data_IF_717741984075
#
_entry.id   IF_717741984075
#
_cell.length_a   1.000
_cell.length_b   1.000
_cell.length_c   1.000
_cell.angle_alpha   90.00
_cell.angle_beta   90.00
_cell.angle_gamma   90.00
#
_symmetry.space_group_name_H-M   'P 1'
#
loop_
_entity.id
_entity.type
_entity.pdbx_description
1 polymer ?
#
# COMPACT_ATOMS: atom_id res chain seq x y z
N UNK A 1 15.74 -21.74 -16.76
CA UNK A 1 15.59 -22.69 -15.36
C UNK A 1 14.49 -23.66 -15.13
N UNK A 2 14.71 -24.73 -15.11
CA UNK A 2 13.11 -25.81 -14.74
C UNK A 2 13.24 -25.23 -13.55
N UNK A 3 11.53 -24.76 -12.87
CA UNK A 3 11.14 -25.05 -12.09
C UNK A 3 10.73 -26.03 -11.25
N UNK A 4 11.80 -26.02 -10.32
CA UNK A 4 11.54 -27.55 -9.47
C UNK A 4 10.04 -28.09 -9.70
N UNK A 5 9.56 -29.20 -9.39
CA UNK A 5 8.07 -29.74 -9.27
C UNK A 5 7.41 -28.95 -7.80
N UNK A 6 8.19 -29.28 -6.76
CA UNK A 6 7.49 -28.22 -6.08
C UNK A 6 7.05 -27.06 -6.22
N UNK A 7 7.42 -25.86 -7.00
CA UNK A 7 7.22 -24.63 -7.72
C UNK A 7 5.23 -25.04 -8.27
N UNK A 8 5.51 -25.85 -8.34
CA UNK A 8 4.11 -26.08 -9.57
C UNK A 8 2.98 -25.99 -8.98
N UNK A 9 3.34 -27.32 -8.34
CA UNK A 9 2.71 -27.82 -7.10
C UNK A 9 1.69 -26.50 -5.94
N UNK A 10 3.17 -25.36 -5.76
CA UNK A 10 2.31 -24.22 -4.88
C UNK A 10 1.90 -23.26 -5.80
N UNK A 11 2.11 -23.27 -6.65
CA UNK A 11 1.61 -22.20 -7.95
C UNK A 11 0.46 -23.13 -8.34
N UNK A 12 0.09 -24.19 -8.43
CA UNK A 12 -1.40 -24.86 -8.47
C UNK A 12 -2.64 -24.91 -7.34
N UNK A 13 -1.82 -24.87 -6.58
CA UNK A 13 -3.43 -24.76 -4.66
C UNK A 13 -3.22 -23.40 -4.99
N UNK A 14 -2.29 -21.67 -5.15
CA UNK A 14 -2.28 -20.26 -4.98
C UNK A 14 -3.12 -20.57 -6.38
N UNK A 15 -3.38 -21.04 -7.65
CA UNK A 15 -4.45 -20.87 -8.14
C UNK A 15 -5.79 -20.76 -8.09
N UNK A 16 -5.63 -22.36 -7.26
CA UNK A 16 -6.99 -23.09 -6.70
C UNK A 16 -7.72 -21.99 -5.75
N UNK A 17 -6.80 -21.32 -4.89
CA UNK A 17 -7.29 -21.07 -3.63
C UNK A 17 -8.40 -19.21 -4.00
N UNK A 18 -7.33 -19.26 -5.03
CA UNK A 18 -8.56 -17.37 -5.25
C UNK A 18 -9.60 -17.77 -6.03
N UNK A 19 -9.62 -18.54 -6.83
CA UNK A 19 -11.25 -18.82 -6.71
C UNK A 19 -12.29 -18.92 -5.87
N UNK A 20 -11.70 -20.22 -5.05
CA UNK A 20 -12.13 -20.27 -3.92
C UNK A 20 -12.57 -19.65 -3.33
N UNK A 21 -11.82 -18.63 -2.08
CA UNK A 21 -11.86 -17.45 -1.16
C UNK A 21 -12.70 -16.70 -2.02
N UNK A 22 -13.05 -16.29 -3.82
CA UNK A 22 -14.10 -15.42 -4.01
C UNK A 22 -15.75 -16.13 -3.93
N UNK A 23 -15.38 -17.19 -4.31
CA UNK A 23 -16.79 -18.10 -4.16
C UNK A 23 -17.53 -17.98 -2.74
N UNK A 24 -16.44 -18.40 -1.48
CA UNK A 24 -16.36 -18.36 0.22
C UNK A 24 -17.20 -16.92 0.43
N UNK A 25 -16.30 -16.02 -0.14
CA UNK A 25 -16.89 -14.56 -0.04
C UNK A 25 -18.09 -13.78 -0.81
N UNK A 26 -18.68 -14.41 -1.73
CA UNK A 26 -19.99 -14.65 -2.70
C UNK A 26 -20.55 -15.23 -0.89
N UNK A 27 -20.55 -16.61 -1.07
CA UNK A 27 -21.56 -17.56 0.02
C UNK A 27 -21.85 -16.66 1.30
N UNK A 28 -20.79 -16.06 2.09
CA UNK A 28 -21.05 -15.67 3.17
C UNK A 28 -21.76 -14.26 2.91
N UNK A 29 -21.84 -13.10 2.14
CA UNK A 29 -22.22 -12.21 1.59
C UNK A 29 -23.63 -12.57 1.22
N UNK A 30 -24.15 -13.52 0.49
CA UNK A 30 -25.49 -14.23 -0.13
C UNK A 30 -26.49 -14.23 1.27
N UNK A 31 -25.82 -14.04 2.42
CA UNK A 31 -26.58 -14.98 3.59
C UNK A 31 -26.73 -14.33 4.43
N UNK A 32 -26.41 -12.43 3.84
CA UNK A 32 -27.05 -10.95 5.49
C UNK A 32 -27.51 -10.00 4.56
N UNK A 33 -28.89 -10.46 4.20
CA UNK A 33 -29.71 -9.61 3.29
C UNK A 33 -30.31 -8.86 4.46
N UNK A 34 -29.59 -8.23 5.46
CA UNK A 34 -30.13 -7.51 6.96
C UNK A 34 -29.53 -6.71 7.02
N UNK A 35 -28.81 -5.59 6.57
CA UNK A 35 -28.14 -4.68 7.20
C UNK A 35 -27.70 -3.46 6.25
N UNK A 36 -28.75 -2.52 6.33
CA UNK A 36 -29.19 -1.22 5.78
C UNK A 36 -27.32 -0.33 5.77
N UNK A 37 -27.49 0.34 4.69
CA UNK A 37 -26.22 1.30 4.44
C UNK A 37 -24.88 1.41 5.03
N UNK A 38 -24.08 0.76 4.23
CA UNK A 38 -22.34 1.05 4.47
C UNK A 38 -21.99 1.23 3.17
N UNK A 39 -22.53 0.57 1.87
CA UNK A 39 -21.85 0.78 0.98
C UNK A 39 -22.50 1.76 -0.09
N UNK A 40 -21.90 3.06 -0.19
CA UNK A 40 -21.90 3.97 -1.89
C UNK A 40 -20.54 3.34 -2.16
N UNK A 41 -20.37 3.03 -3.61
CA UNK A 41 -19.61 2.50 -4.28
C UNK A 41 -18.40 4.20 -4.54
N UNK A 42 -17.27 3.81 -4.02
CA UNK A 42 -16.76 5.46 -4.22
C UNK A 42 -15.88 4.80 -5.84
N UNK A 43 -16.29 5.85 -6.80
CA UNK A 43 -15.86 6.25 -7.69
C UNK A 43 -14.92 5.92 -8.48
N UNK A 44 -14.56 5.05 -8.36
CA UNK A 44 -13.20 4.64 -8.82
C UNK A 44 -13.28 3.48 -9.95
N UNK A 45 -14.61 2.40 -9.78
CA UNK A 45 -15.02 1.26 -10.59
C UNK A 45 -15.88 2.38 -11.48
N UNK A 46 -15.06 2.59 -12.86
CA UNK A 46 -16.26 3.15 -13.54
C UNK A 46 -16.11 2.44 -15.16
N UNK A 47 -14.76 0.85 -14.70
CA UNK A 47 -14.12 0.22 -15.99
C UNK A 47 -15.20 -1.11 -15.55
N UNK A 48 -16.29 -1.34 -16.99
CA UNK A 48 -17.35 -2.04 -17.15
C UNK A 48 -17.25 -3.54 -16.58
N UNK A 49 -17.61 -3.94 -15.62
CA UNK A 49 -17.26 -5.07 -14.68
C UNK A 49 -17.86 -6.63 -15.49
N UNK A 50 -17.99 -6.70 -16.25
CA UNK A 50 -18.41 -7.55 -17.48
C UNK A 50 -16.82 -7.72 -18.48
N UNK A 51 -16.16 -7.10 -18.58
CA UNK A 51 -14.79 -7.00 -18.73
C UNK A 51 -13.50 -7.58 -18.27
N UNK A 52 -13.46 -7.40 -17.28
CA UNK A 52 -12.75 -7.98 -16.14
C UNK A 52 -13.19 -9.57 -16.26
N UNK A 53 -14.47 -9.87 -16.10
CA UNK A 53 -15.09 -10.97 -15.74
C UNK A 53 -14.84 -12.09 -17.20
N UNK A 54 -15.05 -11.80 -18.96
CA UNK A 54 -14.87 -12.31 -19.63
C UNK A 54 -13.40 -12.58 -19.68
N UNK A 55 -12.46 -11.58 -19.53
CA UNK A 55 -10.73 -11.85 -19.59
C UNK A 55 -10.77 -12.72 -18.71
N UNK A 56 -11.16 -13.17 -17.71
CA UNK A 56 -10.64 -14.29 -16.58
C UNK A 56 -11.37 -15.36 -16.75
N UNK A 57 -12.32 -15.28 -17.15
CA UNK A 57 -13.36 -16.66 -18.35
C UNK A 57 -12.41 -17.61 -18.79
N UNK A 58 -12.22 -16.79 -19.69
CA UNK A 58 -11.09 -16.75 -21.16
C UNK A 58 -9.65 -17.28 -20.72
N UNK A 59 -9.39 -16.58 -20.01
CA UNK A 59 -8.14 -17.63 -19.39
C UNK A 59 -8.19 -18.74 -18.85
N UNK A 60 -8.64 -18.69 -17.77
CA UNK A 60 -8.94 -20.00 -16.80
C UNK A 60 -9.61 -21.06 -18.22
N UNK A 61 -10.15 -21.05 -18.91
CA UNK A 61 -10.45 -22.40 -19.84
C UNK A 61 -9.68 -22.93 -20.42
N UNK A 62 -8.77 -21.82 -20.85
CA UNK A 62 -7.66 -22.44 -21.68
C UNK A 62 -6.36 -22.92 -21.14
N UNK A 63 -6.04 -22.53 -20.09
CA UNK A 63 -5.34 -23.22 -18.99
C UNK A 63 -6.05 -24.75 -18.31
N UNK A 64 -6.81 -24.73 -18.21
CA UNK A 64 -7.81 -25.61 -18.16
C UNK A 64 -7.60 -27.25 -18.89
N UNK A 65 -7.72 -26.79 -19.94
CA UNK A 65 -7.49 -27.54 -21.47
C UNK A 65 -6.66 -28.27 -21.24
N UNK A 66 -5.14 -27.28 -21.32
CA UNK A 66 -3.73 -27.85 -21.30
C UNK A 66 -3.19 -28.83 -19.83
N UNK A 67 -4.26 -28.60 -18.27
CA UNK A 67 -3.29 -29.12 -17.38
C UNK A 67 -3.99 -30.81 -17.63
N UNK A 68 -5.35 -30.75 -17.91
CA UNK A 68 -6.07 -31.88 -17.69
C UNK A 68 -5.35 -33.83 -18.78
N UNK A 69 -4.83 -32.57 -19.51
CA UNK A 69 -3.83 -33.79 -20.33
C UNK A 69 -2.41 -34.12 -19.94
N UNK A 70 -2.40 -33.47 -18.60
CA UNK A 70 -0.86 -34.32 -18.09
C UNK A 70 -0.90 -35.09 -16.72
N UNK A 71 -2.37 -35.09 -16.11
CA UNK A 71 -2.13 -35.61 -14.52
C UNK A 71 -2.88 -37.32 -14.50
N UNK A 72 -2.09 -38.06 -15.54
CA UNK A 72 -3.17 -39.46 -15.64
C UNK A 72 -2.04 -40.70 -14.92
N UNK A 73 -1.24 -40.17 -13.90
CA UNK A 73 0.18 -41.00 -13.89
C UNK A 73 0.50 -41.00 -12.21
N UNK A 74 -0.09 -40.20 -11.24
CA UNK A 74 0.57 -39.87 -9.67
C UNK A 74 -0.40 -40.58 -8.97
N UNK A 75 0.07 -41.83 -8.31
CA UNK A 75 -0.54 -42.75 -7.04
C UNK A 75 0.00 -41.99 -6.11
N UNK A 76 -1.15 -41.99 -5.17
CA UNK A 76 -1.11 -40.98 -3.94
C UNK A 76 -0.25 -41.34 -2.62
N UNK A 77 0.66 -42.45 -2.95
CA UNK A 77 1.38 -42.86 -1.58
C UNK A 77 2.53 -42.87 -1.82
N UNK A 78 3.20 -41.81 -2.13
CA UNK A 78 4.95 -40.77 -2.29
C UNK A 78 4.44 -40.16 -1.40
N UNK A 79 3.77 -39.58 -0.78
CA UNK A 79 3.50 -38.23 -0.48
C UNK A 79 4.05 -38.61 1.01
N UNK A 80 3.94 -39.82 1.64
CA UNK A 80 4.00 -39.15 3.30
C UNK A 80 5.07 -40.68 3.87
N UNK A 81 6.33 -40.81 3.08
CA UNK A 81 7.69 -41.42 3.56
C UNK A 81 8.83 -40.61 3.44
N UNK A 82 9.15 -39.64 5.01
CA UNK A 82 10.33 -39.36 4.80
C UNK A 82 9.74 -39.30 6.68
N UNK A 83 11.69 -39.71 6.99
CA UNK A 83 11.78 -40.00 8.42
C UNK A 83 12.56 -38.47 9.27
N UNK A 84 12.43 -37.86 9.72
CA UNK A 84 13.27 -36.99 10.36
C UNK A 84 14.08 -37.07 11.19
N UNK A 85 15.75 -36.97 11.37
CA UNK A 85 16.58 -37.40 12.28
C UNK A 85 16.74 -35.94 12.89
N UNK A 86 16.44 -36.51 14.82
CA UNK A 86 16.80 -35.29 15.55
C UNK A 86 18.41 -35.34 15.69
N UNK A 87 19.35 -34.08 15.21
CA UNK A 87 20.04 -33.90 16.17
C UNK A 87 21.09 -32.86 15.32
N UNK A 88 21.45 -31.30 16.04
CA UNK A 88 22.38 -30.49 15.69
C UNK A 88 22.90 -29.83 16.80
N UNK A 89 23.95 -29.89 17.29
CA UNK A 89 24.72 -29.20 18.51
C UNK A 89 24.96 -27.87 18.14
N UNK A 90 24.55 -26.73 18.86
CA UNK A 90 24.50 -25.43 18.93
C UNK A 90 26.04 -24.91 18.84
N UNK A 91 26.31 -24.19 17.84
CA UNK A 91 27.68 -23.75 17.76
C UNK A 91 27.98 -22.19 18.36
N UNK A 92 28.37 -21.44 19.40
CA UNK A 92 28.36 -20.40 20.72
C UNK A 92 28.95 -19.90 19.66
N UNK A 93 28.41 -18.78 19.41
CA UNK A 93 28.29 -17.42 18.25
C UNK A 93 29.04 -16.57 19.33
N UNK A 94 30.39 -15.37 18.67
CA UNK A 94 30.78 -14.44 19.39
C UNK A 94 30.17 -13.53 20.00
N UNK A 95 29.99 -12.14 20.64
CA UNK A 95 29.13 -11.05 20.99
C UNK A 95 28.97 -10.86 19.80
N UNK A 96 27.34 -9.99 19.68
CA UNK A 96 26.70 -9.24 18.81
C UNK A 96 27.66 -8.15 19.11
N UNK A 97 27.77 -7.54 18.33
CA UNK A 97 29.02 -5.83 17.47
C UNK A 97 27.25 -5.31 18.20
N UNK A 98 27.64 -3.97 18.57
CA UNK A 98 26.70 -2.85 18.86
C UNK A 98 25.74 -2.33 17.66
N UNK A 99 24.42 -2.79 17.77
CA UNK A 99 23.91 -2.62 16.78
C UNK A 99 23.61 -1.43 16.14
N UNK A 100 24.56 -1.69 14.32
CA UNK A 100 24.64 -0.43 13.98
C UNK A 100 23.16 -0.25 13.39
N UNK A 101 23.05 1.19 13.51
CA UNK A 101 21.68 1.35 13.26
C UNK A 101 21.55 1.38 11.53
N UNK A 102 20.91 -0.09 10.96
CA UNK A 102 20.18 -0.29 10.05
C UNK A 102 18.93 0.08 9.89
N UNK A 103 18.68 0.81 10.76
CA UNK A 103 17.01 0.89 11.29
C UNK A 103 15.84 1.36 9.71
N UNK A 104 16.64 1.82 8.63
CA UNK A 104 15.38 2.05 7.49
C UNK A 104 16.61 1.87 6.17
N UNK A 105 17.69 2.26 6.07
CA UNK A 105 18.36 2.26 4.56
C UNK A 105 17.69 1.49 3.76
N UNK A 106 17.06 0.28 4.34
CA UNK A 106 17.24 -0.87 2.85
C UNK A 106 15.52 -1.18 3.22
N UNK A 107 14.21 -0.26 3.84
CA UNK A 107 13.06 -0.18 3.17
C UNK A 107 12.89 0.49 2.01
N UNK A 108 13.89 -0.06 0.80
CA UNK A 108 13.15 0.23 -0.08
C UNK A 108 11.65 0.26 -0.77
N UNK A 109 10.94 1.40 -0.45
CA UNK A 109 9.36 1.85 -0.06
C UNK A 109 9.56 1.86 -2.03
N UNK A 110 8.86 0.84 -2.70
CA UNK A 110 9.10 0.26 -4.09
C UNK A 110 8.11 1.73 -4.78
N UNK A 111 7.86 2.72 -3.95
CA UNK A 111 6.95 3.51 -4.65
C UNK A 111 7.55 4.70 -5.09
N UNK A 112 7.07 5.76 -5.78
CA UNK A 112 8.15 7.17 -6.29
C UNK A 112 7.71 8.29 -5.16
N UNK A 113 8.43 9.45 -4.99
CA UNK A 113 8.40 10.09 -3.67
C UNK A 113 9.34 9.39 -2.16
N UNK A 114 9.89 8.38 -2.61
CA UNK A 114 10.88 7.95 -1.64
C UNK A 114 12.11 8.31 -1.13
N UNK A 115 12.74 9.07 -1.94
CA UNK A 115 13.86 9.16 -2.50
C UNK A 115 14.95 9.58 -1.17
N UNK A 116 15.50 9.06 -0.71
CA UNK A 116 16.45 8.68 0.61
C UNK A 116 17.64 10.17 0.42
N UNK A 117 17.49 10.96 -0.81
CA UNK A 117 18.34 11.76 -0.78
C UNK A 117 18.09 13.35 0.49
N UNK A 118 19.11 13.59 1.24
CA UNK A 118 18.54 14.28 2.36
C UNK A 118 18.64 15.83 1.19
N UNK A 119 16.75 16.64 2.03
CA UNK A 119 16.85 18.07 1.51
C UNK A 119 17.27 18.95 2.46
N UNK A 120 18.35 19.35 1.68
CA UNK A 120 19.14 20.20 2.60
C UNK A 120 18.74 21.55 2.83
N UNK A 121 17.56 21.88 1.81
CA UNK A 121 17.00 23.16 1.23
C UNK A 121 15.68 22.78 1.15
N UNK A 122 14.43 23.33 1.94
CA UNK A 122 12.98 23.19 1.50
C UNK A 122 13.03 24.14 0.49
N UNK A 123 12.40 23.75 -0.97
CA UNK A 123 11.95 24.62 -1.87
C UNK A 123 10.94 25.61 -1.46
N UNK A 124 10.77 26.83 -1.88
CA UNK A 124 9.59 27.98 -1.52
C UNK A 124 8.52 27.55 -2.14
N UNK A 125 8.73 27.01 -3.17
CA UNK A 125 6.97 26.18 -4.23
C UNK A 125 6.56 25.16 -3.35
N UNK A 126 6.72 24.87 -2.09
CA UNK A 126 6.00 23.40 -1.11
C UNK A 126 5.00 24.02 -0.47
N UNK A 127 4.09 24.12 -0.51
CA UNK A 127 2.73 24.41 0.16
C UNK A 127 2.84 23.85 1.49
N UNK A 128 3.12 22.39 1.99
CA UNK A 128 2.57 21.53 2.95
C UNK A 128 4.14 20.99 3.22
N UNK A 129 3.85 20.95 4.99
CA UNK A 129 4.86 20.03 5.27
C UNK A 129 5.08 18.53 5.49
N UNK A 130 6.21 17.90 5.84
CA UNK A 130 6.03 16.86 6.61
C UNK A 130 5.03 16.75 7.85
N UNK A 131 4.74 15.56 7.86
CA UNK A 131 3.70 15.42 9.39
C UNK A 131 2.30 16.44 8.75
N UNK A 132 2.02 17.25 8.34
CA UNK A 132 1.30 17.99 8.24
C UNK A 132 -0.46 17.15 7.28
N UNK A 133 -1.38 17.43 7.98
CA UNK A 133 -2.47 16.85 7.70
C UNK A 133 -3.24 17.72 6.52
N UNK A 134 -3.20 17.08 5.43
CA UNK A 134 -4.33 17.60 3.98
C UNK A 134 -5.26 17.12 4.00
N UNK A 135 -6.22 17.57 3.28
CA UNK A 135 -7.02 16.87 2.28
C UNK A 135 -7.03 16.52 1.01
N UNK A 136 -7.32 16.16 0.45
CA UNK A 136 -7.46 15.62 -0.93
C UNK A 136 -8.57 16.07 -1.31
N UNK A 137 -8.73 16.76 -2.68
CA UNK A 137 -9.61 16.78 -3.24
C UNK A 137 -11.30 15.86 -3.71
N UNK A 138 -10.48 14.26 -3.32
CA UNK A 138 -11.32 13.37 -3.52
C UNK A 138 -12.43 13.07 -2.29
N UNK A 139 -11.53 14.15 -1.28
CA UNK A 139 -12.45 14.06 0.13
C UNK A 139 -12.02 13.32 1.21
N UNK A 140 -11.17 12.38 1.26
CA UNK A 140 -9.66 11.94 2.23
C UNK A 140 -8.99 12.32 2.99
N UNK A 141 -8.92 13.03 4.10
CA UNK A 141 -8.06 13.10 4.72
C UNK A 141 -6.69 12.11 4.85
N UNK A 142 -5.80 12.94 4.33
CA UNK A 142 -4.22 12.55 4.79
C UNK A 142 -3.37 12.77 5.63
N UNK A 143 -1.88 12.10 5.95
CA UNK A 143 -0.89 13.34 6.81
C UNK A 143 0.74 13.18 5.75
N UNK A 144 0.98 13.97 4.81
CA UNK A 144 2.17 14.06 4.17
C UNK A 144 3.57 13.14 4.94
N UNK A 145 4.00 12.56 4.18
CA UNK A 145 4.96 11.40 4.73
C UNK A 145 6.25 11.68 3.76
N UNK A 146 6.07 12.57 2.75
CA UNK A 146 7.65 12.54 1.57
C UNK A 146 6.71 14.06 0.50
N UNK A 147 7.65 14.78 -0.23
CA UNK A 147 7.55 15.04 -1.04
C UNK A 147 8.60 15.24 -2.22
N UNK A 148 8.19 15.40 -3.93
CA UNK A 148 9.00 15.88 -4.82
C UNK A 148 9.10 17.12 -5.19
N UNK A 149 9.85 18.03 -5.65
CA UNK A 149 9.98 19.11 -6.36
C UNK A 149 9.13 19.55 -7.41
N UNK A 150 9.61 18.13 -8.33
CA UNK A 150 8.89 17.63 -9.75
C UNK A 150 8.87 16.04 -9.60
N UNK A 151 7.47 16.14 -10.50
CA UNK A 151 6.97 14.48 -10.05
C UNK A 151 7.57 13.20 -10.61
N UNK A 152 8.11 12.50 -9.86
CA UNK A 152 9.37 11.50 -10.25
C UNK A 152 8.87 10.34 -9.99
N UNK A 153 7.07 10.31 -10.20
CA UNK A 153 6.48 9.05 -11.18
C UNK A 153 6.50 8.43 -12.59
N UNK A 154 6.70 7.09 -12.56
CA UNK A 154 7.11 6.75 -13.65
C UNK A 154 6.11 7.43 -15.33
N UNK A 155 6.69 7.63 -16.21
CA UNK A 155 5.50 7.50 -17.19
C UNK A 155 4.15 7.00 -17.65
N UNK A 156 4.63 5.73 -17.64
CA UNK A 156 2.79 4.58 -17.38
C UNK A 156 2.19 5.18 -16.28
N UNK A 157 2.84 5.75 -15.20
CA UNK A 157 1.66 5.77 -14.07
C UNK A 157 1.13 7.08 -14.35
N UNK A 158 1.99 8.10 -14.14
CA UNK A 158 1.72 9.56 -14.96
C UNK A 158 0.33 9.09 -15.71
N UNK A 159 0.11 8.83 -17.08
CA UNK A 159 -0.72 8.64 -17.99
C UNK A 159 -2.03 8.03 -17.44
N UNK A 160 -1.83 6.61 -16.76
CA UNK A 160 -2.44 6.11 -16.04
C UNK A 160 -3.49 7.08 -15.07
N UNK A 161 -2.96 7.81 -14.37
CA UNK A 161 -3.57 8.88 -12.90
C UNK A 161 -4.17 10.09 -13.67
N UNK A 162 -3.07 10.50 -14.71
CA UNK A 162 -3.88 11.69 -15.36
C UNK A 162 -3.85 11.42 -17.06
N UNK A 163 -5.40 10.95 -17.42
CA UNK A 163 -5.63 10.08 -18.91
C UNK A 163 -5.70 11.80 -19.99
N UNK A 164 -5.58 12.76 -19.35
CA UNK A 164 -5.50 14.08 -20.23
C UNK A 164 -3.88 14.62 -20.08
N UNK A 165 -3.29 14.60 -21.26
CA UNK A 165 -2.44 15.05 -21.60
C UNK A 165 -1.45 16.71 -21.11
N UNK A 166 -2.70 17.64 -21.65
CA UNK A 166 -2.20 18.90 -20.27
C UNK A 166 -2.11 18.81 -18.97
N UNK A 167 -3.45 17.93 -18.11
CA UNK A 167 -3.40 17.43 -16.74
C UNK A 167 -2.10 17.20 -16.18
N UNK A 168 -1.33 15.68 -17.00
CA UNK A 168 -0.19 15.31 -16.77
C UNK A 168 0.73 15.87 -16.83
N UNK A 169 0.78 17.18 -17.83
CA UNK A 169 1.94 17.87 -17.89
C UNK A 169 2.28 19.28 -16.82
N UNK A 170 0.70 19.68 -16.37
CA UNK A 170 0.97 20.36 -15.18
C UNK A 170 1.06 19.60 -14.19
N UNK A 171 0.64 18.50 -13.42
CA UNK A 171 1.16 17.55 -12.51
C UNK A 171 2.43 17.27 -12.24
N UNK A 172 2.97 17.12 -13.28
CA UNK A 172 4.80 16.89 -13.81
C UNK A 172 5.75 18.13 -12.97
N UNK A 173 4.92 19.21 -13.67
CA UNK A 173 5.37 20.84 -12.85
C UNK A 173 5.73 21.13 -11.83
N UNK A 174 4.82 20.52 -10.99
CA UNK A 174 4.37 20.81 -9.57
C UNK A 174 5.08 20.04 -8.66
N UNK A 175 5.24 20.68 -7.13
CA UNK A 175 5.46 19.76 -6.32
C UNK A 175 4.66 18.70 -6.21
N UNK A 176 5.01 17.36 -5.86
CA UNK A 176 3.82 16.22 -5.66
C UNK A 176 4.39 15.86 -4.46
N UNK A 177 3.60 14.77 -3.24
CA UNK A 177 3.46 14.80 -2.11
C UNK A 177 3.25 13.23 -2.15
N UNK A 178 3.97 12.77 -1.31
CA UNK A 178 3.61 11.05 -0.85
C UNK A 178 2.89 11.19 0.60
N UNK A 179 1.50 10.55 0.50
CA UNK A 179 0.92 10.65 1.62
C UNK A 179 0.22 9.32 2.30
N UNK A 180 -0.32 9.41 3.32
CA UNK A 180 -1.19 8.21 4.20
C UNK A 180 -2.27 8.34 4.32
N UNK A 181 -2.91 8.35 3.56
CA UNK A 181 -4.54 8.22 3.68
C UNK A 181 -5.24 7.38 4.93
N UNK A 182 -6.32 8.09 5.51
CA UNK A 182 -7.22 7.78 6.52
C UNK A 182 -7.48 6.41 5.86
N UNK A 183 -7.41 5.21 6.63
CA UNK A 183 -8.14 4.38 6.42
C UNK A 183 -10.00 3.88 6.64
N UNK A 184 -9.97 4.68 7.37
CA UNK A 184 -11.61 5.22 7.15
C UNK A 184 -12.06 5.65 6.03
N UNK A 185 -11.61 6.53 5.25
CA UNK A 185 -11.98 7.06 4.42
C UNK A 185 -12.06 6.35 3.31
N UNK A 186 -10.78 5.34 3.68
CA UNK A 186 -10.14 4.85 1.84
C UNK A 186 -9.67 3.19 2.39
N UNK A 187 -11.14 2.20 1.93
CA UNK A 187 -11.06 0.61 2.37
C UNK A 187 -10.19 -0.01 1.70
N UNK A 188 -9.46 0.78 0.75
CA UNK A 188 -8.59 -0.23 -0.29
C UNK A 188 -6.89 0.45 -0.37
N UNK A 189 -7.09 1.48 0.40
CA UNK A 189 -5.57 2.11 0.22
C UNK A 189 -4.62 1.73 1.37
N UNK A 190 -4.31 0.60 1.43
CA UNK A 190 -2.97 0.39 2.51
C UNK A 190 -1.57 0.76 2.19
N UNK A 191 -1.11 1.07 1.38
CA UNK A 191 0.23 1.62 1.04
C UNK A 191 -0.35 3.26 0.95
N UNK A 192 1.21 4.22 0.95
CA UNK A 192 1.23 5.67 0.21
C UNK A 192 0.42 6.03 -1.11
N UNK A 193 0.12 7.23 -0.86
CA UNK A 193 -1.09 7.87 -2.19
C UNK A 193 0.16 8.52 -2.72
N UNK A 194 0.70 9.20 -3.84
CA UNK A 194 1.07 10.37 -4.55
C UNK A 194 0.20 10.85 -5.61
N UNK A 195 0.08 12.54 -4.62
CA UNK A 195 -0.66 13.45 -5.56
C UNK A 195 -0.05 14.37 -5.58
N UNK A 196 -0.34 15.38 -6.57
CA UNK A 196 0.36 17.25 -7.00
C UNK A 196 -0.76 17.53 -5.63
N UNK A 197 0.35 18.86 -5.81
CA UNK A 197 0.01 19.72 -5.13
C UNK A 197 -0.80 20.40 -5.11
N UNK A 198 -1.46 20.97 -5.84
CA UNK A 198 -3.11 21.04 -6.25
C UNK A 198 -4.34 20.16 -6.29
N UNK A 199 -3.98 19.20 -5.84
CA UNK A 199 -5.00 17.66 -5.86
C UNK A 199 -5.07 18.06 -4.00
N UNK A 200 -4.44 19.31 -3.27
CA UNK A 200 -4.40 19.34 -1.67
C UNK A 200 -4.94 20.41 -0.98
N UNK A 201 -5.26 20.13 -0.34
CA UNK A 201 -5.58 21.41 0.73
C UNK A 201 -5.46 21.67 2.02
N UNK A 202 -5.41 22.55 2.70
CA UNK A 202 -4.85 22.62 4.05
C UNK A 202 -5.81 22.31 4.54
N UNK A 203 -6.28 21.25 5.52
CA UNK A 203 -7.09 22.18 7.14
C UNK A 203 -7.25 23.18 7.88
N UNK A 204 -8.16 23.90 8.11
CA UNK A 204 -8.33 24.73 8.80
C UNK A 204 -7.85 24.09 10.37
N UNK A 205 -7.27 25.34 11.33
CA UNK A 205 -7.27 24.86 12.55
C UNK A 205 -8.75 24.38 13.09
N UNK A 206 -9.91 24.93 12.64
CA UNK A 206 -11.06 24.56 13.44
C UNK A 206 -11.37 23.55 12.94
N UNK A 207 -11.35 22.79 11.84
CA UNK A 207 -11.10 21.62 11.32
C UNK A 207 -10.60 20.57 12.26
N UNK A 208 -8.96 20.48 12.18
CA UNK A 208 -8.24 19.96 13.03
C UNK A 208 -8.74 20.00 14.94
N UNK A 209 -9.07 20.83 15.25
CA UNK A 209 -9.65 21.34 16.47
C UNK A 209 -11.11 20.66 16.74
N UNK A 210 -12.09 20.54 16.01
CA UNK A 210 -12.89 19.49 16.08
C UNK A 210 -12.52 18.09 15.90
N UNK A 211 -11.95 17.76 14.44
CA UNK A 211 -11.13 16.17 14.95
C UNK A 211 -10.69 15.88 15.77
N UNK A 212 -9.90 16.79 16.68
CA UNK A 212 -9.17 16.15 18.00
C UNK A 212 -9.87 16.21 19.25
N UNK A 213 -11.31 16.83 19.05
CA UNK A 213 -12.05 16.96 20.45
C UNK A 213 -12.55 15.92 21.03
N UNK A 214 -13.32 15.19 19.98
CA UNK A 214 -14.35 14.06 19.96
C UNK A 214 -12.69 12.65 20.36
N UNK A 215 -11.55 12.88 19.85
CA UNK A 215 -10.78 12.01 20.55
C UNK A 215 -10.26 11.71 21.92
N UNK A 216 -10.77 10.91 22.62
CA UNK A 216 -9.52 10.28 23.68
C UNK A 216 -8.09 10.98 23.25
N UNK A 217 -7.39 11.10 24.56
CA UNK A 217 -5.63 11.32 24.19
C UNK A 217 -4.96 10.75 23.57
N UNK A 218 -4.85 9.58 23.23
CA UNK A 218 -4.50 8.43 22.09
C UNK A 218 -5.13 8.05 20.81
N UNK A 219 -6.45 8.81 20.68
CA UNK A 219 -7.17 8.41 19.01
C UNK A 219 -5.95 9.13 18.40
N UNK A 220 -5.42 8.54 17.24
CA UNK A 220 -5.07 9.25 16.04
C UNK A 220 -5.95 10.02 14.76
N UNK A 221 -5.53 11.58 14.71
CA UNK A 221 -6.32 12.39 13.90
C UNK A 221 -6.27 11.14 11.96
N UNK A 222 -5.53 10.90 11.85
CA UNK A 222 -5.54 10.14 10.82
C UNK A 222 -5.29 8.91 11.30
N UNK A 223 -6.16 7.53 10.56
CA UNK A 223 -5.74 6.40 11.50
C UNK A 223 -5.49 5.29 9.87
N UNK A 224 -3.97 5.26 9.95
CA UNK A 224 -3.51 4.32 9.36
C UNK A 224 -2.38 3.40 9.70
N UNK A 225 -2.35 2.09 9.22
CA UNK A 225 -1.76 1.05 9.80
C UNK A 225 0.32 1.71 9.99
N UNK A 226 0.55 1.97 9.01
CA UNK A 226 2.04 2.35 9.24
C UNK A 226 2.45 4.00 9.66
N UNK A 227 1.55 4.99 10.13
CA UNK A 227 1.80 5.60 10.74
C UNK A 227 2.97 5.69 11.68
N UNK A 228 2.78 4.81 12.43
CA UNK A 228 4.10 4.56 13.60
C UNK A 228 5.49 4.19 13.05
N UNK A 229 5.46 4.14 11.45
CA UNK A 229 6.87 4.06 10.75
C UNK A 229 7.24 4.90 10.57
N UNK A 230 6.42 6.37 10.70
CA UNK A 230 6.97 8.03 10.06
C UNK A 230 7.23 8.71 11.35
N UNK A 231 6.07 8.29 11.86
CA UNK A 231 5.58 9.72 12.99
C UNK A 231 5.94 9.11 14.21
N UNK A 232 6.23 9.75 15.61
CA UNK A 232 6.08 9.24 16.94
C UNK A 232 4.93 9.83 17.76
N UNK A 233 4.14 10.49 17.62
CA UNK A 233 3.05 11.38 18.02
C UNK A 233 2.75 12.47 17.20
N UNK A 234 0.99 13.13 17.46
CA UNK A 234 0.39 14.15 16.99
C UNK A 234 0.47 15.30 17.95
N UNK A 235 0.87 16.65 17.62
CA UNK A 235 1.24 17.43 18.49
C UNK A 235 -0.24 18.28 18.69
N UNK A 236 -0.87 17.81 17.79
CA UNK A 236 -2.76 18.48 17.53
C UNK A 236 -2.61 19.52 16.57
N UNK A 237 -1.43 19.05 15.96
CA UNK A 237 -1.85 20.71 14.36
C UNK A 237 -1.04 19.42 13.25
N UNK A 238 0.08 18.93 13.74
CA UNK A 238 1.08 18.14 12.69
C UNK A 238 1.13 17.10 13.57
N UNK A 239 2.33 15.77 12.86
CA UNK A 239 2.53 14.33 12.92
C UNK A 239 3.86 14.66 13.58
N UNK A 240 4.47 14.29 14.49
CA UNK A 240 6.41 14.49 14.72
C UNK A 240 6.82 13.29 14.24
N UNK A 241 7.52 13.72 13.18
CA UNK A 241 8.40 12.96 12.52
C UNK A 241 9.87 12.43 13.01
N UNK A 242 9.49 10.70 12.96
CA UNK A 242 10.98 9.75 13.49
C UNK A 242 12.20 10.42 13.00
N UNK A 243 13.12 10.33 13.99
CA UNK A 243 13.98 11.15 13.57
C UNK A 243 15.08 10.23 12.16
N UNK A 244 14.70 9.00 11.69
CA UNK A 244 15.11 8.76 10.31
C UNK A 244 14.56 9.52 9.32
N UNK A 245 13.24 9.94 9.13
CA UNK A 245 12.34 11.36 7.82
C UNK A 245 13.29 12.25 9.01
N UNK A 246 13.21 12.92 10.02
CA UNK A 246 13.82 14.18 9.81
C UNK A 246 15.21 14.46 9.22
N UNK A 247 16.01 13.20 9.05
CA UNK A 247 17.46 13.09 8.88
C UNK A 247 17.42 13.48 6.54
N UNK A 248 15.67 12.84 6.57
CA UNK A 248 16.08 13.14 5.09
C UNK A 248 15.54 14.61 4.88
N UNK A 249 14.69 14.88 5.48
CA UNK A 249 13.50 16.56 5.68
C UNK A 249 13.60 16.99 6.69
N UNK A 250 15.33 17.94 7.30
CA UNK A 250 15.38 18.33 8.45
C UNK A 250 14.87 19.58 8.05
N UNK A 251 13.91 19.90 7.50
CA UNK A 251 13.34 21.27 7.19
C UNK A 251 12.19 21.16 7.51
N UNK A 252 11.45 20.11 7.59
CA UNK A 252 10.05 19.93 6.99
C UNK A 252 9.82 19.87 5.68
#
# INVERSE_FOLDING_TARGET
MPLLDDDRVHLFIILLLIPLQFLVWNYIHASQDDTDLIFRPSIYFKSNPFFVFNYLKNATTKIYRRGVAGISSLKLKDLFAFPIPMRSAKPTLPPPSPPKIIELYERNHVFFGANQRIHQTRPLSLRFSIGQVVRHRLGFKAVVIGWDEFACAPASWMVLRYPRLERELEARRQPNYRLLADAEDTIFQLGPVYAAQDELEALSSEELKTETRDLYPHVPVIKHSIIPEFFDFFDGKKFSPRPWLRRIYPQG
#
